data_IF_319333780604
#
_entry.id   IF_319333780604
#
_cell.length_a   1.000
_cell.length_b   1.000
_cell.length_c   1.000
_cell.angle_alpha   90.00
_cell.angle_beta   90.00
_cell.angle_gamma   90.00
#
_symmetry.space_group_name_H-M   'P 1'
#
loop_
_entity.id
_entity.type
_entity.pdbx_description
1 polymer ?
#
# COMPACT_ATOMS: atom_id res chain seq x y z
N UNK A 1 3.24 -4.37 4.58
CA UNK A 1 1.96 -5.81 4.45
C UNK A 1 0.86 -4.12 4.62
N UNK A 2 -0.31 -4.69 3.90
CA UNK A 2 -1.55 -3.45 3.95
C UNK A 2 -2.38 -3.80 5.01
N UNK A 3 -3.01 -2.89 6.00
CA UNK A 3 -3.36 -3.15 7.08
C UNK A 3 -4.80 -3.42 6.11
N UNK A 4 -6.04 -4.40 6.55
CA UNK A 4 -7.51 -4.48 5.73
C UNK A 4 -8.20 -3.64 6.85
N UNK A 5 -8.65 -2.65 6.46
CA UNK A 5 -9.82 -1.08 6.95
C UNK A 5 -10.93 -2.00 6.78
N UNK A 6 -12.15 -2.25 7.77
CA UNK A 6 -12.98 -2.72 7.86
C UNK A 6 -14.28 -1.64 8.42
N UNK A 7 -15.14 -0.85 7.16
CA UNK A 7 -16.19 -0.41 8.16
C UNK A 7 -17.34 -0.73 7.83
N UNK A 8 -18.24 -0.80 8.92
CA UNK A 8 -19.67 -1.25 8.12
C UNK A 8 -21.03 0.25 8.67
N UNK A 9 -21.68 -0.01 7.80
CA UNK A 9 -22.44 1.37 7.52
C UNK A 9 -23.60 0.39 7.82
N UNK A 10 -24.39 1.09 8.45
CA UNK A 10 -25.72 0.76 8.26
C UNK A 10 -26.70 1.46 8.57
N UNK A 11 -27.76 1.42 7.03
CA UNK A 11 -28.84 2.74 6.74
C UNK A 11 -30.11 1.68 7.15
N UNK A 12 -31.01 2.95 7.84
CA UNK A 12 -32.54 2.25 8.39
C UNK A 12 -33.51 3.25 7.77
N UNK A 13 -34.34 2.75 7.11
CA UNK A 13 -35.44 3.63 6.69
C UNK A 13 -36.95 3.22 7.70
N UNK A 14 -37.60 4.42 8.10
CA UNK A 14 -39.09 3.79 9.15
C UNK A 14 -39.88 4.72 8.03
N UNK A 15 -40.81 3.75 7.79
CA UNK A 15 -42.22 4.34 7.23
C UNK A 15 -43.50 4.24 8.31
N UNK A 16 -44.02 5.24 8.98
CA UNK A 16 -44.51 5.46 9.80
C UNK A 16 -46.37 6.11 9.43
N UNK A 17 -47.53 4.79 9.64
CA UNK A 17 -48.67 5.91 9.13
C UNK A 17 -49.25 6.68 10.02
N UNK A 18 -50.16 6.77 9.69
CA UNK A 18 -51.41 8.25 10.56
C UNK A 18 -51.97 7.51 11.51
N UNK A 19 -51.30 6.24 11.96
CA UNK A 19 -52.15 5.97 12.91
C UNK A 19 -51.04 5.37 14.32
N UNK A 20 -50.19 5.34 13.72
CA UNK A 20 -48.68 5.23 14.49
C UNK A 20 -48.18 3.86 14.29
N UNK A 21 -48.22 2.93 13.05
CA UNK A 21 -47.61 1.74 12.65
C UNK A 21 -46.65 1.89 12.27
N UNK A 22 -45.40 1.77 12.43
CA UNK A 22 -44.17 1.53 11.41
C UNK A 22 -44.07 0.11 10.75
N UNK A 23 -43.24 0.34 9.76
CA UNK A 23 -42.45 -0.87 9.10
C UNK A 23 -40.70 -0.05 8.88
N UNK A 24 -39.83 -1.31 9.12
CA UNK A 24 -38.65 -0.83 8.80
C UNK A 24 -37.85 -1.41 8.21
N UNK A 25 -36.76 -0.87 7.42
CA UNK A 25 -35.88 -2.10 6.29
C UNK A 25 -34.43 -1.68 6.90
N UNK A 26 -33.66 -2.24 6.60
CA UNK A 26 -31.99 -2.21 7.07
C UNK A 26 -31.37 -2.38 6.00
N UNK A 27 -30.27 -1.50 5.85
CA UNK A 27 -28.91 -2.38 4.43
C UNK A 27 -28.02 -2.14 5.42
N UNK A 28 -27.28 -3.31 5.67
CA UNK A 28 -25.83 -3.18 5.60
C UNK A 28 -24.97 -3.21 4.80
N UNK A 29 -23.71 -2.37 4.39
CA UNK A 29 -22.66 -1.76 3.65
C UNK A 29 -21.32 -1.98 4.11
N UNK A 30 -20.59 -2.85 3.73
CA UNK A 30 -19.17 -3.46 4.42
C UNK A 30 -18.38 -2.87 3.37
N UNK A 31 -17.95 -1.81 3.93
CA UNK A 31 -16.63 -0.91 3.35
C UNK A 31 -15.43 -1.51 3.68
N UNK A 32 -14.31 -1.78 2.76
CA UNK A 32 -12.86 -2.75 3.12
C UNK A 32 -11.95 -2.14 2.02
N UNK A 33 -10.96 -2.39 2.24
CA UNK A 33 -9.23 -2.24 1.28
C UNK A 33 -8.86 -3.43 1.12
N UNK A 34 -8.65 -3.74 0.24
CA UNK A 34 -8.59 -5.49 0.05
C UNK A 34 -7.22 -5.09 -1.57
N UNK A 35 -7.46 -3.72 -2.05
CA UNK A 35 -6.78 -4.17 -2.85
C UNK A 35 -5.28 -3.03 -2.47
N UNK A 36 -3.77 -3.62 -2.80
CA UNK A 36 -2.66 -3.15 -2.64
C UNK A 36 -2.02 -1.92 -3.82
N UNK A 37 -1.54 -1.37 -3.11
CA UNK A 37 -0.96 0.12 -3.56
C UNK A 37 -0.04 -0.13 -4.49
N UNK A 38 -0.21 0.58 -5.42
CA UNK A 38 0.87 0.57 -6.98
C UNK A 38 1.98 1.62 -6.61
N UNK A 39 3.23 1.73 -6.96
CA UNK A 39 4.47 2.27 -6.91
C UNK A 39 4.04 3.88 -8.06
N UNK A 40 4.06 4.66 -8.06
CA UNK A 40 4.28 6.04 -8.90
C UNK A 40 5.33 6.09 -10.33
N UNK A 41 6.16 5.86 -9.68
CA UNK A 41 7.61 5.92 -10.03
C UNK A 41 7.97 4.92 -11.36
N UNK A 42 8.35 4.64 -12.39
CA UNK A 42 9.33 3.93 -12.74
C UNK A 42 10.37 3.33 -11.86
N UNK A 43 9.80 1.51 -11.92
CA UNK A 43 10.79 0.92 -10.61
C UNK A 43 12.21 0.51 -11.54
N UNK A 44 13.38 0.83 -10.03
CA UNK A 44 14.49 0.73 -10.94
C UNK A 44 14.85 -0.82 -11.11
N UNK A 45 16.04 -0.89 -12.02
CA UNK A 45 16.12 -2.62 -12.37
C UNK A 45 17.68 -2.77 -11.85
N UNK A 46 18.01 -3.79 -12.02
CA UNK A 46 19.37 -4.62 -11.63
C UNK A 46 20.46 -3.65 -12.85
N UNK A 47 21.35 -3.51 -11.69
CA UNK A 47 22.53 -3.18 -12.30
C UNK A 47 23.71 -3.64 -12.20
N UNK A 48 24.75 -3.26 -12.76
CA UNK A 48 26.05 -4.03 -12.61
C UNK A 48 26.86 -2.43 -12.63
N UNK A 49 27.54 -1.86 -11.47
CA UNK A 49 28.40 -0.54 -11.88
C UNK A 49 29.74 -0.82 -11.28
N UNK A 50 30.79 0.18 -11.35
CA UNK A 50 32.06 0.00 -11.10
C UNK A 50 31.51 0.74 -9.42
N UNK A 51 32.78 0.37 -8.54
CA UNK A 51 32.64 1.01 -7.07
C UNK A 51 32.77 2.01 -6.41
N UNK A 52 33.00 2.84 -7.83
CA UNK A 52 33.56 4.45 -7.61
C UNK A 52 31.77 4.94 -8.26
N UNK A 53 30.78 4.32 -8.80
CA UNK A 53 29.61 5.09 -9.64
C UNK A 53 28.47 4.13 -8.84
N UNK A 54 28.45 3.61 -7.67
CA UNK A 54 27.51 3.59 -7.28
C UNK A 54 26.10 4.37 -7.07
N UNK A 55 25.00 4.22 -7.69
CA UNK A 55 23.78 5.42 -7.95
C UNK A 55 23.45 5.46 -6.16
N UNK A 56 22.99 6.65 -5.91
CA UNK A 56 21.96 6.53 -4.76
C UNK A 56 21.01 5.83 -5.25
N UNK A 57 19.84 5.57 -3.87
CA UNK A 57 18.82 4.31 -3.87
C UNK A 57 17.55 5.81 -4.33
N UNK A 58 16.94 5.37 -5.17
CA UNK A 58 15.96 6.36 -5.53
C UNK A 58 14.44 6.22 -4.64
N UNK A 59 13.62 7.29 -5.00
CA UNK A 59 12.61 7.75 -3.21
C UNK A 59 11.85 7.29 -4.68
N UNK A 60 10.88 6.21 -3.77
CA UNK A 60 9.56 5.70 -4.62
C UNK A 60 8.63 6.00 -3.89
N UNK A 61 7.31 6.48 -4.26
CA UNK A 61 5.40 7.09 -3.70
C UNK A 61 5.09 5.83 -4.09
N UNK A 62 3.93 5.99 -3.39
CA UNK A 62 2.61 4.90 -3.89
C UNK A 62 1.16 5.68 -3.85
N UNK A 63 0.31 4.91 -4.36
CA UNK A 63 -1.27 5.54 -3.93
C UNK A 63 -1.71 4.20 -3.83
N UNK A 64 -3.02 4.39 -3.19
CA UNK A 64 -3.91 3.22 -3.00
C UNK A 64 -5.68 3.99 -3.15
N UNK A 65 -6.52 3.11 -3.62
CA UNK A 65 -7.39 3.73 -4.16
C UNK A 65 -8.54 3.74 -3.03
N UNK A 66 -7.91 3.74 -1.33
CA UNK A 66 -8.50 4.11 -0.25
C UNK A 66 -7.88 5.24 0.12
N UNK A 67 -6.70 5.84 -0.32
CA UNK A 67 -6.38 6.71 0.91
C UNK A 67 -4.65 7.10 0.76
N UNK A 68 -4.01 7.52 1.29
CA UNK A 68 -2.30 7.54 1.29
C UNK A 68 -1.63 5.99 1.75
N UNK A 69 -0.64 5.57 0.92
CA UNK A 69 0.57 4.67 0.67
C UNK A 69 1.28 4.83 1.20
N UNK A 70 2.39 4.24 1.62
CA UNK A 70 3.59 4.24 2.86
C UNK A 70 4.56 3.22 1.76
N UNK A 71 5.58 4.20 2.01
CA UNK A 71 6.89 3.21 1.16
C UNK A 71 7.99 3.16 2.21
N UNK A 72 8.20 1.99 2.30
CA UNK A 72 9.68 1.34 3.23
C UNK A 72 10.94 0.87 2.48
N UNK A 73 11.30 1.15 2.66
CA UNK A 73 12.79 1.30 1.79
C UNK A 73 14.03 0.32 2.49
N UNK A 74 14.22 -0.73 1.94
CA UNK A 74 15.80 -1.66 3.09
C UNK A 74 16.60 -1.76 1.81
N UNK A 75 18.11 -1.54 2.68
CA UNK A 75 19.61 -2.18 2.00
C UNK A 75 20.19 -3.07 2.54
N UNK A 76 20.30 -4.21 2.09
CA UNK A 76 21.45 -5.28 2.35
C UNK A 76 22.78 -5.20 1.27
N UNK A 77 23.79 -5.50 2.28
CA UNK A 77 24.99 -5.63 1.16
C UNK A 77 25.86 -7.27 1.47
N UNK A 78 25.70 -7.67 0.34
CA UNK A 78 26.73 -9.14 0.61
C UNK A 78 27.61 -8.80 -0.15
N UNK A 79 29.06 -8.82 0.17
CA UNK A 79 29.95 -8.71 0.26
C UNK A 79 31.09 -9.94 -0.66
N UNK A 80 31.53 -9.82 -1.65
CA UNK A 80 32.10 -10.75 -2.55
C UNK A 80 33.47 -11.13 -1.82
N UNK A 81 34.42 -11.40 -2.86
CA UNK A 81 36.02 -11.72 -2.66
C UNK A 81 36.60 -11.10 -2.14
N UNK A 82 36.36 -9.60 -2.81
CA UNK A 82 37.21 -8.40 -2.63
C UNK A 82 36.23 -7.47 -2.40
N UNK A 83 37.13 -6.53 -1.32
CA UNK A 83 36.72 -5.64 -0.19
C UNK A 83 35.98 -4.20 -1.14
N UNK A 84 35.87 -4.31 -2.67
CA UNK A 84 35.43 -3.49 -3.65
C UNK A 84 34.30 -3.98 -4.68
N UNK A 85 34.22 -5.44 -4.66
CA UNK A 85 33.49 -6.57 -5.03
C UNK A 85 32.17 -6.78 -3.97
N UNK A 86 30.94 -6.07 -4.14
CA UNK A 86 29.42 -6.89 -2.84
C UNK A 86 28.55 -6.36 -3.88
N UNK A 87 27.22 -7.17 -3.49
CA UNK A 87 26.37 -7.05 -4.14
C UNK A 87 25.62 -6.27 -3.23
N UNK A 88 24.90 -4.74 -3.67
CA UNK A 88 23.58 -4.55 -2.76
C UNK A 88 22.12 -4.59 -3.28
N UNK A 89 21.38 -5.16 -2.50
CA UNK A 89 19.61 -5.51 -2.95
C UNK A 89 18.81 -4.60 -2.18
N UNK A 90 18.28 -3.85 -2.95
CA UNK A 90 17.53 -2.92 -2.59
C UNK A 90 16.17 -3.04 -2.62
N UNK A 91 15.15 -3.21 -1.75
CA UNK A 91 13.69 -3.41 -1.35
C UNK A 91 12.85 -2.54 -1.29
N UNK A 92 12.11 -1.95 -2.06
CA UNK A 92 10.90 -1.09 -1.28
C UNK A 92 9.61 -1.97 -1.57
N UNK A 93 8.97 -1.07 -0.48
CA UNK A 93 7.82 -2.14 -0.04
C UNK A 93 6.44 -0.98 -0.03
N UNK A 94 5.16 -1.20 -0.72
CA UNK A 94 4.53 -0.14 -0.48
C UNK A 94 2.99 -0.38 0.54
#
# INVERSE_FOLDING_TARGET
MDLVLLTILVRTWTATDACGLTTEHSQTITVQDTTAPTFNEALPTDLTVECDAVPTAETLTATDNCGDATVTFNETRNDGSCPSNYTLVRTWTG
#
